data_IF_822581795630
#
_entry.id   IF_822581795630
#
_cell.length_a   1.000
_cell.length_b   1.000
_cell.length_c   1.000
_cell.angle_alpha   90.00
_cell.angle_beta   90.00
_cell.angle_gamma   90.00
#
_symmetry.space_group_name_H-M   'P 1'
#
loop_
_entity.id
_entity.type
_entity.pdbx_description
1 polymer ?
#
# COMPACT_ATOMS: atom_id res chain seq x y z
N UNK A 1 -30.75 -27.85 14.86
CA UNK A 1 -30.03 -26.47 15.70
C UNK A 1 -28.94 -26.20 14.65
N UNK A 2 -29.22 -24.71 14.21
CA UNK A 2 -28.49 -23.68 13.88
C UNK A 2 -27.23 -23.89 14.18
N UNK A 3 -26.62 -24.17 12.96
CA UNK A 3 -24.33 -24.19 13.37
C UNK A 3 -24.76 -22.75 13.45
N UNK A 4 -23.62 -22.52 14.98
CA UNK A 4 -22.99 -21.34 15.21
C UNK A 4 -21.08 -20.97 14.96
N UNK A 5 -20.71 -20.04 14.54
CA UNK A 5 -19.62 -19.59 14.68
C UNK A 5 -19.06 -19.95 16.32
N UNK A 6 -17.45 -20.04 16.54
CA UNK A 6 -16.90 -19.69 17.56
C UNK A 6 -16.74 -19.11 18.64
N UNK A 7 -18.20 -17.50 17.88
CA UNK A 7 -18.19 -16.51 19.20
C UNK A 7 -20.09 -16.43 19.14
N UNK A 8 -20.36 -17.87 18.79
CA UNK A 8 -21.66 -18.28 19.21
C UNK A 8 -23.28 -17.83 17.78
N UNK A 9 -22.36 -17.16 17.18
CA UNK A 9 -23.09 -16.38 15.93
C UNK A 9 -23.76 -17.51 14.79
N UNK A 10 -24.87 -17.19 14.56
CA UNK A 10 -25.56 -18.31 13.85
C UNK A 10 -25.08 -18.06 12.34
N UNK A 11 -24.39 -19.32 11.70
CA UNK A 11 -23.78 -19.04 10.59
C UNK A 11 -25.18 -19.18 9.24
N UNK A 12 -24.63 -18.81 8.42
CA UNK A 12 -25.18 -19.07 7.20
C UNK A 12 -25.55 -20.11 6.17
N UNK A 13 -26.41 -20.74 5.75
CA UNK A 13 -26.46 -21.73 5.15
C UNK A 13 -25.51 -22.30 4.30
N UNK A 14 -24.56 -21.14 3.34
CA UNK A 14 -23.77 -21.55 2.78
C UNK A 14 -22.27 -22.21 3.53
N UNK A 15 -22.02 -21.13 4.85
CA UNK A 15 -21.29 -21.55 5.81
C UNK A 15 -21.42 -22.82 6.50
N UNK A 16 -22.86 -22.88 6.95
CA UNK A 16 -23.04 -24.62 7.66
C UNK A 16 -22.66 -25.50 6.84
N UNK A 17 -23.10 -25.16 4.88
CA UNK A 17 -22.71 -26.54 3.98
C UNK A 17 -21.04 -26.47 4.25
N UNK A 18 -20.61 -25.72 4.05
CA UNK A 18 -18.73 -25.47 3.77
C UNK A 18 -18.20 -26.00 5.25
N UNK A 19 -18.92 -25.52 6.42
CA UNK A 19 -18.69 -26.26 7.64
C UNK A 19 -18.53 -27.83 7.85
N UNK A 20 -19.85 -28.09 7.47
CA UNK A 20 -20.06 -29.84 7.45
C UNK A 20 -18.87 -29.93 6.24
N UNK A 21 -18.72 -29.67 4.89
CA UNK A 21 -18.04 -30.37 3.88
C UNK A 21 -16.87 -30.58 4.17
N UNK A 22 -15.96 -29.51 5.18
CA UNK A 22 -15.09 -29.60 5.35
C UNK A 22 -14.69 -30.38 7.11
N UNK A 23 -16.17 -30.53 7.31
CA UNK A 23 -15.90 -31.23 9.04
C UNK A 23 -15.84 -32.68 8.94
N UNK A 24 -16.42 -33.41 7.46
CA UNK A 24 -16.48 -34.46 7.11
C UNK A 24 -14.88 -34.66 6.27
N UNK A 25 -14.16 -33.80 5.72
CA UNK A 25 -12.71 -33.90 5.22
C UNK A 25 -11.87 -33.55 6.16
N UNK A 26 -12.15 -33.36 7.39
CA UNK A 26 -11.01 -32.78 8.42
C UNK A 26 -10.56 -34.30 9.14
N UNK A 27 -11.60 -34.62 9.61
CA UNK A 27 -11.05 -35.75 10.01
C UNK A 27 -9.93 -36.69 9.45
N UNK A 28 -10.30 -36.81 8.45
CA UNK A 28 -9.37 -37.91 7.12
C UNK A 28 -7.98 -37.21 6.75
N UNK A 29 -8.32 -35.89 6.58
CA UNK A 29 -7.59 -34.98 5.89
C UNK A 29 -6.60 -34.32 6.83
N UNK A 30 -6.68 -34.20 8.06
CA UNK A 30 -6.13 -33.56 9.03
C UNK A 30 -4.37 -34.76 8.83
N UNK A 31 -4.57 -36.14 9.11
CA UNK A 31 -3.78 -37.06 9.11
C UNK A 31 -3.13 -37.10 7.90
N UNK A 32 -3.78 -36.94 6.37
CA UNK A 32 -3.03 -37.27 5.35
C UNK A 32 -2.25 -35.97 4.65
N UNK A 33 -2.65 -34.64 5.25
CA UNK A 33 -2.15 -33.28 5.15
C UNK A 33 -0.85 -33.16 6.09
N UNK A 34 -0.99 -33.69 7.18
CA UNK A 34 -0.09 -33.86 8.30
C UNK A 34 1.35 -34.67 7.65
N UNK A 35 1.09 -35.80 6.92
CA UNK A 35 1.98 -36.61 6.20
C UNK A 35 2.24 -35.50 5.04
N UNK A 36 1.58 -35.51 3.95
CA UNK A 36 2.04 -34.78 2.77
C UNK A 36 2.59 -33.07 3.22
N UNK A 37 2.39 -32.22 4.17
CA UNK A 37 2.46 -31.56 4.52
C UNK A 37 4.48 -31.86 5.01
N UNK A 38 4.75 -32.78 5.45
CA UNK A 38 5.58 -33.67 5.87
C UNK A 38 6.74 -33.88 4.87
N UNK A 39 5.79 -34.38 3.73
CA UNK A 39 6.81 -34.67 2.57
C UNK A 39 6.54 -33.38 1.47
N UNK A 40 6.02 -32.62 1.60
CA UNK A 40 6.20 -31.59 0.53
C UNK A 40 6.06 -30.37 1.38
N UNK A 41 6.61 -30.65 2.10
CA UNK A 41 7.16 -29.37 3.17
C UNK A 41 8.40 -28.52 2.82
N UNK A 42 9.40 -29.44 2.24
CA UNK A 42 10.77 -29.09 1.85
C UNK A 42 10.20 -28.63 0.43
N UNK A 43 9.85 -28.96 -0.47
CA UNK A 43 8.90 -28.02 -1.98
C UNK A 43 8.16 -26.75 -1.74
N UNK A 44 7.56 -26.50 -0.52
CA UNK A 44 7.03 -25.37 -0.06
C UNK A 44 7.52 -24.27 0.29
N UNK A 45 8.37 -25.21 1.34
CA UNK A 45 9.64 -23.72 2.05
C UNK A 45 10.77 -23.23 0.96
N UNK A 46 11.32 -23.92 0.03
CA UNK A 46 12.17 -23.57 -0.96
C UNK A 46 11.09 -23.21 -2.37
N UNK A 47 10.03 -23.39 -2.19
CA UNK A 47 9.09 -22.37 -2.89
C UNK A 47 8.62 -20.67 -2.50
N UNK A 48 8.56 -20.83 -1.09
CA UNK A 48 8.35 -19.98 -0.14
C UNK A 48 9.51 -19.08 -0.19
N UNK A 49 10.59 -19.47 -0.27
CA UNK A 49 12.46 -18.58 -0.16
C UNK A 49 12.72 -17.99 -1.54
N UNK A 50 12.39 -18.82 -2.25
CA UNK A 50 12.43 -18.64 -3.80
C UNK A 50 11.46 -17.34 -4.33
N UNK A 51 9.87 -17.35 -3.58
CA UNK A 51 9.21 -16.48 -4.10
C UNK A 51 9.73 -14.72 -2.93
N UNK A 52 9.93 -15.27 -1.77
CA UNK A 52 10.79 -13.98 -1.01
C UNK A 52 11.91 -13.41 -1.48
N UNK A 53 12.67 -14.27 -2.57
CA UNK A 53 13.89 -13.60 -3.08
C UNK A 53 13.20 -12.76 -4.48
N UNK A 54 12.08 -13.33 -5.56
CA UNK A 54 11.45 -12.92 -6.04
C UNK A 54 10.96 -10.83 -6.12
N UNK A 55 10.63 -11.02 -4.74
CA UNK A 55 10.09 -10.08 -4.22
C UNK A 55 11.00 -9.33 -3.46
N UNK A 56 12.37 -9.56 -3.12
CA UNK A 56 13.21 -9.03 -2.52
C UNK A 56 14.11 -7.86 -3.68
N UNK A 57 14.40 -8.95 -5.07
CA UNK A 57 14.90 -8.39 -6.19
C UNK A 57 14.06 -7.20 -7.17
N UNK A 58 12.78 -7.12 -6.81
CA UNK A 58 11.84 -5.59 -7.01
C UNK A 58 12.17 -4.76 -6.57
N UNK A 59 12.19 -4.70 -4.92
CA UNK A 59 12.53 -3.39 -4.13
C UNK A 59 14.00 -3.36 -3.54
N UNK A 60 15.00 -3.76 -4.54
CA UNK A 60 16.48 -3.38 -4.12
C UNK A 60 16.85 -1.93 -4.75
N UNK A 61 15.88 -1.13 -5.33
CA UNK A 61 16.37 -0.46 -6.13
C UNK A 61 15.57 1.09 -6.30
N UNK A 62 14.14 0.93 -5.44
CA UNK A 62 13.84 2.55 -5.52
C UNK A 62 13.95 2.85 -3.98
N UNK A 63 14.83 4.19 -4.13
CA UNK A 63 15.40 4.89 -2.64
C UNK A 63 14.37 5.34 -2.37
N UNK A 64 13.07 5.01 -1.38
CA UNK A 64 11.33 5.44 -1.02
C UNK A 64 12.07 7.46 -0.23
N UNK A 65 13.18 7.50 -0.24
CA UNK A 65 13.67 8.22 1.19
C UNK A 65 13.96 9.99 0.36
N UNK A 66 15.06 9.20 -0.25
CA UNK A 66 16.19 10.60 -1.12
C UNK A 66 15.54 10.87 -2.49
N UNK A 67 15.09 9.79 -3.17
CA UNK A 67 14.76 9.73 -4.61
C UNK A 67 13.15 8.90 -5.02
N UNK A 68 12.03 9.52 -3.86
CA UNK A 68 11.01 9.12 -4.45
C UNK A 68 10.37 9.17 -6.00
N UNK A 69 10.15 8.22 -6.50
CA UNK A 69 9.33 8.05 -7.81
C UNK A 69 8.67 9.29 -8.46
N UNK A 70 7.62 9.89 -7.56
CA UNK A 70 7.02 10.81 -7.79
C UNK A 70 6.94 12.00 -7.42
N UNK A 71 8.42 12.39 -7.16
CA UNK A 71 9.12 13.58 -7.40
C UNK A 71 10.54 13.68 -8.43
N UNK A 72 10.61 12.62 -8.76
CA UNK A 72 11.73 12.43 -9.87
C UNK A 72 11.16 11.89 -11.47
N UNK A 73 9.82 11.73 -11.26
CA UNK A 73 9.19 11.16 -12.84
C UNK A 73 9.25 12.49 -13.84
N UNK A 74 9.63 13.64 -13.43
CA UNK A 74 9.21 14.64 -14.30
C UNK A 74 9.78 14.71 -15.78
N UNK A 75 9.45 14.59 -16.71
CA UNK A 75 9.59 14.69 -18.03
C UNK A 75 11.33 15.55 -18.56
N UNK A 76 11.18 16.48 -17.99
CA UNK A 76 12.38 17.22 -17.57
C UNK A 76 13.88 16.92 -17.21
N UNK A 77 13.60 15.60 -16.47
CA UNK A 77 14.64 15.01 -15.80
C UNK A 77 15.16 16.19 -14.27
N UNK A 78 14.64 16.80 -13.78
CA UNK A 78 15.04 17.76 -12.84
C UNK A 78 13.87 17.20 -11.67
N UNK A 79 14.52 16.92 -10.40
CA UNK A 79 13.50 16.72 -9.38
C UNK A 79 13.15 18.06 -8.69
N UNK A 80 11.61 17.65 -7.85
CA UNK A 80 10.94 18.91 -7.56
C UNK A 80 11.49 19.54 -6.49
N UNK A 81 12.66 18.53 -5.33
CA UNK A 81 13.42 19.73 -4.31
C UNK A 81 14.26 20.51 -4.69
N UNK A 82 15.49 19.94 -6.26
CA UNK A 82 16.34 21.26 -6.92
C UNK A 82 15.20 22.34 -6.79
N UNK A 83 14.12 22.38 -7.16
CA UNK A 83 13.30 23.75 -7.38
C UNK A 83 12.35 24.23 -6.12
N UNK A 84 12.05 23.69 -5.41
CA UNK A 84 11.34 23.81 -4.14
C UNK A 84 12.33 24.41 -2.85
N UNK A 85 13.50 23.58 -2.86
CA UNK A 85 14.95 24.38 -2.41
C UNK A 85 14.71 26.00 -2.31
N UNK A 86 14.80 26.51 -3.19
CA UNK A 86 14.94 28.12 -3.73
C UNK A 86 13.61 28.54 -3.33
N UNK A 87 12.52 28.21 -2.54
CA UNK A 87 10.75 28.71 -2.44
C UNK A 87 10.53 29.08 -0.95
N UNK A 88 10.00 29.72 -0.56
CA UNK A 88 9.39 30.04 0.28
C UNK A 88 8.75 28.99 1.45
N UNK A 89 8.64 28.36 2.72
CA UNK A 89 7.55 27.15 2.69
C UNK A 89 6.55 26.97 2.14
N UNK A 90 5.80 27.83 2.45
CA UNK A 90 4.61 28.01 1.54
C UNK A 90 4.71 27.88 0.03
N UNK A 91 5.33 28.60 -0.68
CA UNK A 91 5.38 27.93 -1.99
C UNK A 91 5.81 26.32 -2.42
N UNK A 92 7.18 26.43 -1.84
CA UNK A 92 7.59 24.93 -2.20
C UNK A 92 6.59 23.76 -2.00
N UNK A 93 6.01 23.63 -0.58
CA UNK A 93 4.72 22.90 -0.29
C UNK A 93 3.58 23.03 -1.28
N UNK A 94 3.48 24.13 -1.96
CA UNK A 94 2.10 24.43 -2.97
C UNK A 94 2.89 23.61 -4.54
N UNK A 95 4.24 24.00 -4.80
CA UNK A 95 4.76 23.47 -5.52
C UNK A 95 4.85 21.79 -5.71
N UNK A 96 5.24 21.37 -4.58
CA UNK A 96 5.53 19.65 -4.46
C UNK A 96 4.32 19.35 -3.96
N UNK A 97 2.68 19.71 -3.95
CA UNK A 97 1.86 19.28 -4.70
C UNK A 97 1.26 19.41 -5.80
N UNK A 98 1.48 20.03 -6.07
CA UNK A 98 1.28 20.41 -7.52
C UNK A 98 1.80 19.48 -9.02
N UNK A 99 3.10 19.34 -8.22
CA UNK A 99 4.16 18.30 -9.04
C UNK A 99 3.59 16.68 -8.65
N UNK A 100 3.43 16.79 -7.72
CA UNK A 100 2.92 15.29 -7.58
C UNK A 100 1.53 14.76 -8.13
N UNK A 101 0.56 15.33 -8.18
CA UNK A 101 -0.75 15.66 -8.60
C UNK A 101 -0.78 14.30 -9.49
N UNK A 102 -1.42 13.79 -9.36
CA UNK A 102 -1.65 12.28 -10.34
C UNK A 102 -0.99 11.26 -10.56
N UNK A 103 0.42 11.39 -10.03
CA UNK A 103 1.83 10.46 -10.05
C UNK A 103 1.89 9.51 -8.95
N UNK A 104 1.69 9.77 -7.67
CA UNK A 104 1.56 9.28 -6.42
C UNK A 104 0.29 8.23 -6.67
N UNK A 105 -1.05 8.85 -6.55
CA UNK A 105 -2.11 8.45 -6.52
C UNK A 105 -2.70 9.52 -7.38
N UNK A 106 -3.74 8.57 -8.30
CA UNK A 106 -4.71 9.00 -9.57
C UNK A 106 -5.94 9.91 -8.81
N UNK A 107 -6.24 8.96 -7.95
CA UNK A 107 -7.81 9.27 -7.04
C UNK A 107 -7.54 10.34 -6.05
N UNK A 108 -6.10 10.85 -5.71
CA UNK A 108 -5.58 11.42 -4.87
C UNK A 108 -5.52 13.16 -5.16
N UNK A 109 -5.71 13.14 -6.73
CA UNK A 109 -5.02 14.29 -7.39
C UNK A 109 -6.03 16.11 -7.32
N UNK A 110 -7.48 15.79 -6.69
CA UNK A 110 -8.14 16.40 -6.45
C UNK A 110 -7.40 17.07 -5.22
N UNK A 111 -7.30 16.13 -3.94
CA UNK A 111 -6.90 16.33 -2.60
C UNK A 111 -5.22 16.85 -2.32
N UNK A 112 -4.16 16.52 -3.77
CA UNK A 112 -2.92 17.18 -3.57
C UNK A 112 -3.53 18.73 -3.86
N UNK A 113 -4.13 18.95 -5.24
CA UNK A 113 -4.61 20.91 -5.88
C UNK A 113 -5.10 21.11 -4.57
N UNK A 114 -6.28 20.59 -3.63
CA UNK A 114 -6.47 21.30 -2.69
C UNK A 114 -5.61 21.69 -1.66
N UNK A 115 -4.51 20.82 -1.22
CA UNK A 115 -3.21 20.91 -0.32
C UNK A 115 -2.48 22.17 -0.76
N UNK A 116 -2.13 22.48 -2.35
CA UNK A 116 -1.54 23.28 -2.76
C UNK A 116 -2.13 24.77 -2.69
N UNK A 117 -3.75 24.69 -3.09
CA UNK A 117 -4.65 26.12 -2.60
C UNK A 117 -4.01 26.33 -1.39
N UNK A 118 -4.61 25.54 -0.55
CA UNK A 118 -4.35 25.58 1.13
C UNK A 118 -2.75 26.62 1.14
N UNK A 119 -1.37 26.49 0.46
CA UNK A 119 -0.48 26.66 1.21
C UNK A 119 -0.47 28.28 0.00
N UNK A 120 -0.90 28.29 -0.93
CA UNK A 120 -0.93 29.59 -2.26
C UNK A 120 -1.60 30.78 -0.91
N UNK A 121 -2.90 30.17 -0.38
CA UNK A 121 -3.65 31.28 0.54
C UNK A 121 -2.79 31.60 1.87
N UNK A 122 -2.09 30.96 2.33
CA UNK A 122 -1.22 30.87 3.07
C UNK A 122 0.24 31.96 2.92
N UNK A 123 0.43 31.99 1.92
CA UNK A 123 1.76 32.68 1.35
C UNK A 123 0.92 34.56 1.19
N UNK A 124 -0.04 34.14 0.62
CA UNK A 124 -0.71 35.62 0.02
C UNK A 124 -0.86 36.07 1.55
N UNK A 125 -1.81 35.27 2.33
CA UNK A 125 -1.79 36.02 3.88
C UNK A 125 -0.65 36.62 4.83
N UNK A 126 0.63 35.79 4.25
CA UNK A 126 1.65 36.40 4.59
C UNK A 126 2.26 37.55 4.27
N UNK A 127 2.36 38.09 3.00
CA UNK A 127 2.71 38.72 1.62
C UNK A 127 1.71 40.05 2.50
N UNK A 128 0.10 39.70 2.25
CA UNK A 128 -0.72 40.66 2.97
C UNK A 128 -0.76 41.41 4.41
N UNK A 129 0.21 40.72 4.99
CA UNK A 129 0.44 41.55 6.22
C UNK A 129 1.34 42.78 6.40
N UNK A 130 0.94 43.94 7.22
CA UNK A 130 1.39 45.34 7.03
C UNK A 130 2.95 44.49 7.78
N UNK A 131 4.15 45.36 7.53
CA UNK A 131 5.28 44.84 7.85
C UNK A 131 5.87 45.31 9.40
#
# INVERSE_FOLDING_TARGET
>A
MALTDDNGKPLTRAQEIMKLAFKEQGDTLAGRMHEKRKAWGPAWEAGLEAAQDLTSIRNAGEDVVNHPRHYTSHPSGIECIQVTEHMTFNLGNAVKYIWRAGLKDSDKTLQDLSKAKFYIEREAARLGRPK
#
